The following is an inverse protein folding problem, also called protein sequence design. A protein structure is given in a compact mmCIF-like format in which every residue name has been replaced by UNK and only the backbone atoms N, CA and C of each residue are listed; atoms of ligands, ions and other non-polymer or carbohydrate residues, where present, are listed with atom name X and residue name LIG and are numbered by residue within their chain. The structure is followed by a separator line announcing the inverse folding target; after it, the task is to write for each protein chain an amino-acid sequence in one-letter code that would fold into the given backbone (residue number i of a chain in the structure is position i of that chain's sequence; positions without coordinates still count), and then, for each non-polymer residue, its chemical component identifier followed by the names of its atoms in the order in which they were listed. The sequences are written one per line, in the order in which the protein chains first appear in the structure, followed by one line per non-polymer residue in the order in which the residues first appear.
data_IF_082685954197
#
_entry.id   IF_082685954197
#
_cell.length_a   1.000
_cell.length_b   1.000
_cell.length_c   1.000
_cell.angle_alpha   90.00
_cell.angle_beta   90.00
_cell.angle_gamma   90.00
#
_symmetry.space_group_name_H-M   'P 1'
#
loop_
_entity.id
_entity.type
_entity.pdbx_description
1 polymer ?
#
# COMPACT_ATOMS: atom_id res chain seq x y z
N UNK A 1 23.21 69.42 -28.19
CA UNK A 1 24.37 68.80 -28.12
C UNK A 1 24.09 68.42 -26.74
N UNK A 2 23.41 68.51 -25.55
CA UNK A 2 23.35 67.96 -24.24
C UNK A 2 22.31 66.67 -23.88
N UNK A 3 21.21 67.17 -24.34
CA UNK A 3 20.32 65.73 -24.23
C UNK A 3 20.14 64.48 -24.91
N UNK A 4 21.54 64.07 -25.54
CA UNK A 4 21.31 63.04 -26.05
C UNK A 4 22.62 62.06 -25.67
N UNK A 5 23.59 63.27 -24.96
CA UNK A 5 24.65 62.08 -24.37
C UNK A 5 24.49 61.73 -22.46
N UNK A 6 23.35 62.60 -21.93
CA UNK A 6 22.74 61.78 -20.58
C UNK A 6 21.76 60.36 -21.30
N UNK A 7 20.84 60.90 -22.47
CA UNK A 7 20.49 59.11 -22.57
C UNK A 7 20.81 58.09 -22.63
N UNK A 8 21.88 58.26 -23.28
CA UNK A 8 23.56 56.85 -23.52
C UNK A 8 23.88 56.91 -22.10
N UNK A 9 24.18 57.69 -21.61
CA UNK A 9 24.69 57.31 -19.85
C UNK A 9 24.19 56.65 -19.13
N UNK A 10 22.66 56.75 -19.28
CA UNK A 10 21.42 56.32 -18.20
C UNK A 10 21.60 55.02 -19.23
N UNK A 11 21.03 54.76 -20.25
CA UNK A 11 21.49 53.18 -20.75
C UNK A 11 22.10 52.24 -20.31
N UNK A 12 23.31 53.01 -20.39
CA UNK A 12 24.54 52.40 -19.92
C UNK A 12 24.65 51.64 -18.72
N UNK A 13 24.38 52.77 -17.63
CA UNK A 13 24.35 52.22 -15.99
C UNK A 13 23.48 50.83 -16.25
N UNK A 14 22.03 51.38 -16.65
CA UNK A 14 20.77 50.04 -16.62
C UNK A 14 21.12 48.59 -17.27
N UNK A 15 22.14 49.12 -18.29
CA UNK A 15 23.16 47.50 -18.53
C UNK A 15 24.12 46.86 -17.75
N UNK A 16 24.62 47.75 -16.71
CA UNK A 16 25.52 47.44 -15.90
C UNK A 16 24.94 46.97 -14.62
N UNK A 17 23.97 47.09 -14.59
CA UNK A 17 22.67 47.18 -13.47
C UNK A 17 22.40 45.56 -13.47
N UNK A 18 22.13 45.86 -15.04
CA UNK A 18 20.97 44.47 -15.37
C UNK A 18 22.46 43.46 -15.29
N UNK A 19 23.92 43.33 -15.93
CA UNK A 19 24.80 42.93 -16.15
C UNK A 19 25.22 41.95 -14.45
N UNK A 20 25.47 43.33 -13.84
CA UNK A 20 25.34 42.66 -12.37
C UNK A 20 24.84 41.44 -11.63
N UNK A 21 23.44 41.66 -12.32
CA UNK A 21 22.51 40.87 -11.58
C UNK A 21 22.79 39.55 -12.29
N UNK A 22 23.08 39.50 -13.27
CA UNK A 22 23.14 38.29 -13.99
C UNK A 22 24.24 37.09 -13.72
N UNK A 23 25.47 38.11 -12.74
CA UNK A 23 26.70 37.15 -12.63
C UNK A 23 26.43 36.62 -10.82
N UNK A 24 25.60 36.27 -10.07
CA UNK A 24 25.43 36.31 -9.34
C UNK A 24 24.12 35.02 -9.26
N UNK A 25 24.43 33.82 -9.89
CA UNK A 25 23.58 32.78 -9.71
C UNK A 25 24.11 31.61 -9.98
N UNK A 26 25.49 31.31 -9.90
CA UNK A 26 26.31 30.37 -10.01
C UNK A 26 26.95 30.10 -8.76
N UNK A 27 26.02 29.45 -7.42
CA UNK A 27 26.54 28.62 -6.51
C UNK A 27 26.28 27.20 -7.11
N UNK A 28 27.05 27.05 -8.24
CA UNK A 28 27.41 25.52 -8.63
C UNK A 28 28.01 24.85 -6.95
N UNK A 29 27.75 24.13 -6.78
CA UNK A 29 28.33 23.08 -5.62
C UNK A 29 27.73 23.70 -4.20
N UNK A 30 27.04 23.56 -3.68
CA UNK A 30 26.87 23.46 -2.00
C UNK A 30 25.72 22.44 -1.89
N UNK A 31 25.90 20.93 -1.55
CA UNK A 31 24.77 19.71 -1.73
C UNK A 31 25.56 18.75 -1.45
N UNK A 32 26.36 18.22 -1.01
CA UNK A 32 27.57 16.77 -1.13
C UNK A 32 28.03 16.12 -0.02
N UNK A 33 27.38 16.65 1.29
CA UNK A 33 27.78 16.26 2.60
C UNK A 33 27.38 15.16 3.30
N UNK A 34 26.16 14.39 2.99
CA UNK A 34 24.96 13.55 3.71
C UNK A 34 25.61 12.28 3.10
N UNK A 35 25.14 11.92 1.60
CA UNK A 35 25.40 10.98 0.58
C UNK A 35 26.94 10.57 1.21
N UNK A 36 28.33 11.18 1.83
CA UNK A 36 29.07 11.07 1.65
C UNK A 36 29.63 10.11 3.35
N UNK A 37 29.06 11.21 4.33
CA UNK A 37 29.12 10.37 5.58
C UNK A 37 28.10 8.88 5.96
N UNK A 38 26.90 8.63 4.87
CA UNK A 38 26.32 7.88 5.08
C UNK A 38 27.04 6.64 4.63
N UNK A 39 27.65 6.55 4.17
CA UNK A 39 28.39 5.49 3.12
C UNK A 39 29.47 5.07 3.58
N UNK A 40 30.02 5.97 4.31
CA UNK A 40 31.08 5.27 5.50
C UNK A 40 30.77 4.66 7.02
N UNK A 41 29.29 4.27 7.17
CA UNK A 41 28.62 3.30 7.98
C UNK A 41 27.91 2.83 8.09
N UNK A 42 27.03 2.75 6.14
CA UNK A 42 26.73 1.40 6.14
C UNK A 42 26.36 1.55 4.69
N UNK A 43 26.91 0.13 4.50
CA UNK A 43 26.57 -0.04 3.02
C UNK A 43 25.54 -1.47 2.55
N UNK A 44 24.90 -0.91 1.38
CA UNK A 44 23.63 -1.42 1.08
C UNK A 44 24.10 -2.86 0.03
N UNK A 45 23.99 -3.53 0.28
CA UNK A 45 24.38 -4.99 -1.17
C UNK A 45 22.84 -5.16 -1.82
N UNK A 46 21.82 -5.63 -1.20
CA UNK A 46 21.16 -5.69 -1.79
C UNK A 46 19.51 -5.07 -1.18
N UNK A 47 18.81 -4.09 -2.30
CA UNK A 47 18.97 -3.92 -3.56
C UNK A 47 19.88 -2.76 -4.01
N UNK A 48 20.55 -3.03 -5.32
CA UNK A 48 21.15 -1.92 -5.95
C UNK A 48 20.29 -0.54 -5.91
N UNK A 49 20.95 0.76 -6.26
CA UNK A 49 19.81 1.97 -6.98
C UNK A 49 19.75 1.68 -8.16
N UNK A 50 18.43 1.57 -8.21
CA UNK A 50 17.14 1.69 -9.22
C UNK A 50 16.94 0.45 -9.58
N UNK A 51 17.21 -0.46 -8.76
CA UNK A 51 16.75 -2.32 -8.86
C UNK A 51 15.62 -2.42 -9.27
N UNK A 52 14.79 -3.23 -9.66
CA UNK A 52 13.50 -3.24 -9.80
C UNK A 52 13.17 -4.48 -9.00
N UNK A 53 12.23 -3.81 -8.32
CA UNK A 53 11.44 -4.78 -6.61
C UNK A 53 10.18 -5.18 -6.73
N UNK A 54 9.66 -6.42 -6.21
CA UNK A 54 8.26 -6.92 -5.71
C UNK A 54 8.28 -6.95 -4.29
N UNK A 55 7.01 -7.20 -3.93
CA UNK A 55 7.10 -7.63 -2.45
C UNK A 55 6.77 -9.29 -2.40
N UNK A 56 7.79 -9.95 -1.18
CA UNK A 56 8.53 -9.46 -0.60
C UNK A 56 9.79 -9.18 -0.65
N UNK A 57 10.59 -8.43 -0.39
CA UNK A 57 11.78 -8.00 -0.98
C UNK A 57 12.96 -7.90 0.37
N UNK A 58 13.89 -9.18 -0.20
CA UNK A 58 14.75 -9.45 1.06
C UNK A 58 16.09 -8.23 0.96
N UNK A 59 16.03 -7.60 1.97
CA UNK A 59 17.09 -6.71 2.01
C UNK A 59 18.47 -6.87 2.42
N UNK A 60 19.86 -6.46 2.29
CA UNK A 60 21.59 -7.16 2.79
C UNK A 60 21.82 -6.41 2.92
N UNK A 61 22.90 -6.12 3.51
CA UNK A 61 24.04 -5.09 3.51
C UNK A 61 24.83 -5.39 4.82
N UNK A 62 25.64 -4.72 4.95
CA UNK A 62 26.49 -4.36 6.38
C UNK A 62 26.88 -2.77 6.87
N UNK A 63 26.87 -2.54 8.17
CA UNK A 63 26.62 -1.48 9.03
C UNK A 63 27.49 -1.79 10.08
N UNK A 64 27.97 -0.65 10.33
CA UNK A 64 28.79 -0.22 11.69
C UNK A 64 28.05 -0.53 12.54
N UNK A 65 28.37 -1.24 14.12
CA UNK A 65 27.96 -1.26 15.14
C UNK A 65 27.25 -0.26 16.33
N UNK A 66 27.74 1.17 15.60
CA UNK A 66 27.48 1.90 16.35
C UNK A 66 25.76 2.48 15.25
N UNK A 67 25.36 1.42 14.33
CA UNK A 67 24.77 2.02 13.42
C UNK A 67 23.09 1.31 14.27
N UNK A 68 23.25 -0.32 14.72
CA UNK A 68 22.42 -0.85 15.00
C UNK A 68 22.29 -0.74 16.86
N UNK A 69 20.75 -0.41 17.33
CA UNK A 69 20.51 -0.59 18.70
C UNK A 69 19.19 -2.18 18.80
N UNK A 70 20.21 -2.51 19.84
CA UNK A 70 19.92 -3.84 20.68
C UNK A 70 19.86 -4.90 19.22
N UNK A 71 21.20 -4.83 18.71
CA UNK A 71 21.36 -6.08 17.50
C UNK A 71 19.98 -5.49 15.71
N UNK A 72 19.63 -4.08 15.72
CA UNK A 72 18.65 -3.81 14.64
C UNK A 72 18.40 -2.80 14.76
N UNK A 73 18.10 -2.32 13.18
CA UNK A 73 17.27 -0.94 12.98
C UNK A 73 16.32 -1.20 12.30
N UNK A 74 15.18 -0.60 11.80
CA UNK A 74 14.49 -0.10 10.93
C UNK A 74 14.77 -0.18 9.25
N UNK A 75 13.95 -0.96 8.45
CA UNK A 75 14.26 -0.22 6.99
C UNK A 75 12.80 -0.07 6.41
N UNK A 76 12.30 1.15 5.99
CA UNK A 76 11.17 1.67 5.63
C UNK A 76 11.43 1.89 4.32
N UNK A 77 10.24 1.38 3.45
CA UNK A 77 9.91 1.43 1.98
C UNK A 77 8.82 2.40 1.46
N UNK A 78 9.26 3.34 0.89
CA UNK A 78 8.56 4.60 1.17
C UNK A 78 8.04 4.58 -1.11
N UNK A 79 7.21 5.29 -1.29
CA UNK A 79 6.83 5.79 -2.59
C UNK A 79 7.56 6.82 -3.03
N UNK A 80 7.09 7.75 -4.03
CA UNK A 80 7.48 8.41 -4.84
C UNK A 80 7.20 9.74 -4.22
N UNK A 81 5.93 9.56 -3.39
CA UNK A 81 5.41 10.56 -2.67
C UNK A 81 5.69 10.66 -1.34
N UNK A 82 6.24 9.53 -0.86
CA UNK A 82 7.14 9.79 0.66
C UNK A 82 5.71 8.75 1.83
N UNK A 83 4.54 8.35 0.98
CA UNK A 83 4.00 7.54 1.58
C UNK A 83 4.71 5.94 1.84
N UNK A 84 4.68 5.85 3.10
CA UNK A 84 5.06 4.12 3.84
C UNK A 84 4.35 3.05 2.96
N UNK A 85 5.09 2.42 2.58
CA UNK A 85 4.15 1.36 2.06
C UNK A 85 4.33 0.06 3.00
N UNK A 86 5.82 -0.61 3.41
CA UNK A 86 5.97 -1.28 4.39
C UNK A 86 7.29 -0.87 5.48
N UNK A 87 7.04 -1.53 6.23
CA UNK A 87 8.66 -2.02 7.02
C UNK A 87 8.86 -2.89 7.35
N UNK A 88 10.75 -3.18 7.64
CA UNK A 88 11.04 -4.24 8.04
C UNK A 88 12.16 -3.92 9.44
N UNK A 89 12.50 -5.24 10.05
CA UNK A 89 13.31 -5.01 10.83
C UNK A 89 15.06 -5.42 10.59
N UNK A 90 15.72 -4.63 10.06
CA UNK A 90 17.23 -5.15 10.09
C UNK A 90 17.79 -5.95 10.93
N UNK A 91 17.97 -7.08 10.97
CA UNK A 91 19.06 -7.63 12.01
C UNK A 91 20.41 -7.91 11.97
N UNK A 92 20.91 -7.73 13.04
CA UNK A 92 22.44 -7.81 12.70
C UNK A 92 22.80 -9.43 12.63
N UNK A 93 23.63 -9.85 11.95
CA UNK A 93 24.27 -11.56 11.46
C UNK A 93 25.17 -11.88 12.30
N UNK A 94 25.33 -11.24 13.33
CA UNK A 94 26.90 -11.49 14.05
C UNK A 94 26.92 -10.64 15.33
N UNK A 95 28.24 -10.70 15.96
CA UNK A 95 28.70 -9.34 16.88
C UNK A 95 28.48 -8.38 16.69
N UNK A 96 27.63 -7.57 17.25
CA UNK A 96 27.30 -6.29 16.53
C UNK A 96 28.07 -4.74 17.42
N UNK A 97 28.50 -5.27 18.83
CA UNK A 97 28.67 -4.01 19.70
C UNK A 97 30.31 -3.93 19.32
N UNK A 98 30.56 -3.44 17.74
CA UNK A 98 31.88 -3.43 17.27
C UNK A 98 32.28 -2.24 16.35
N UNK A 99 33.26 -1.58 16.18
CA UNK A 99 34.02 -0.57 15.29
C UNK A 99 33.69 -1.19 13.39
N UNK A 100 33.62 -2.52 13.69
CA UNK A 100 33.84 -2.81 12.35
C UNK A 100 32.64 -3.27 11.62
N UNK A 101 32.38 -3.39 10.47
CA UNK A 101 31.02 -3.70 9.72
C UNK A 101 30.24 -5.42 9.99
N UNK A 102 29.04 -5.10 10.14
CA UNK A 102 28.62 -5.99 10.29
C UNK A 102 27.74 -6.61 9.60
N UNK A 103 27.50 -8.26 9.01
CA UNK A 103 26.68 -7.99 8.06
C UNK A 103 24.58 -7.73 8.66
N UNK A 104 24.05 -7.22 8.14
CA UNK A 104 22.50 -7.32 8.35
C UNK A 104 21.40 -8.01 7.02
N UNK A 105 20.32 -8.82 7.88
CA UNK A 105 19.49 -9.30 6.53
C UNK A 105 18.25 -8.51 7.48
N UNK A 106 17.04 -8.27 6.30
CA UNK A 106 15.49 -8.45 6.88
C UNK A 106 14.91 -8.83 5.42
N UNK A 107 13.81 -9.39 5.66
CA UNK A 107 12.59 -9.05 4.87
C UNK A 107 11.93 -7.55 4.82
N UNK A 108 11.56 -7.18 3.75
CA UNK A 108 10.22 -6.03 3.99
C UNK A 108 9.32 -6.47 3.30
N UNK A 109 8.18 -6.97 4.24
CA UNK A 109 6.47 -6.70 3.01
C UNK A 109 6.15 -5.43 2.77
N UNK A 110 5.85 -5.19 1.66
CA UNK A 110 5.28 -3.98 1.36
C UNK A 110 4.07 -3.62 0.82
N UNK A 111 3.05 -3.05 0.91
CA UNK A 111 1.75 -2.93 -0.34
C UNK A 111 2.01 -2.02 -1.52
N UNK A 112 0.94 -2.83 -2.03
CA UNK A 112 1.38 -1.96 -3.85
C UNK A 112 1.24 -0.67 -3.71
N UNK A 113 2.10 0.04 -4.21
CA UNK A 113 2.53 1.11 -4.85
C UNK A 113 1.85 1.96 -5.92
N UNK A 114 1.77 3.33 -5.59
CA UNK A 114 0.84 3.99 -6.64
C UNK A 114 1.88 4.58 -7.89
N UNK A 115 3.00 4.71 -7.40
CA UNK A 115 4.10 5.11 -8.31
C UNK A 115 5.36 4.84 -8.58
N UNK A 116 5.72 4.35 -9.70
CA UNK A 116 6.58 3.95 -10.09
C UNK A 116 8.16 3.69 -9.84
N UNK A 117 8.28 4.54 -9.07
CA UNK A 117 9.67 4.44 -8.15
C UNK A 117 9.21 4.93 -6.31
N UNK A 118 10.79 4.80 -6.00
CA UNK A 118 10.31 4.76 -4.58
C UNK A 118 11.91 4.65 -4.05
N UNK A 119 11.71 4.45 -2.46
CA UNK A 119 13.15 4.78 -1.82
C UNK A 119 13.25 3.71 -0.51
N UNK A 120 13.80 3.24 -0.64
CA UNK A 120 14.27 2.13 0.35
C UNK A 120 15.12 3.17 1.76
N UNK A 121 14.58 3.66 2.83
CA UNK A 121 15.43 4.13 3.45
C UNK A 121 15.51 3.39 5.13
N UNK A 122 16.82 3.17 5.20
CA UNK A 122 17.63 2.31 6.38
C UNK A 122 17.37 3.83 7.16
N UNK A 123 16.76 3.73 7.90
CA UNK A 123 17.05 4.23 9.69
C UNK A 123 18.02 4.44 10.49
N UNK A 124 19.28 5.00 10.55
CA UNK A 124 19.66 4.71 12.10
C UNK A 124 18.47 4.88 13.29
N UNK A 125 18.67 3.86 14.69
CA UNK A 125 17.94 3.70 15.43
C UNK A 125 18.37 5.00 16.48
N UNK A 126 17.33 6.18 17.09
CA UNK A 126 18.04 6.96 17.55
C UNK A 126 16.83 6.64 19.16
N UNK A 127 17.31 5.99 20.17
CA UNK A 127 16.36 6.16 21.25
C UNK A 127 16.06 7.53 22.21
N UNK A 128 17.29 8.14 21.93
CA UNK A 128 17.48 9.54 22.70
C UNK A 128 16.56 10.67 21.81
N UNK A 129 15.98 10.37 20.93
CA UNK A 129 15.23 11.25 19.74
C UNK A 129 15.52 12.51 19.02
N UNK A 130 17.46 12.89 19.45
CA UNK A 130 18.03 14.13 19.19
C UNK A 130 17.79 14.30 18.32
N UNK A 131 17.90 14.85 17.34
CA UNK A 131 17.80 15.00 15.64
C UNK A 131 19.85 14.80 15.43
N UNK A 132 20.53 15.57 16.03
CA UNK A 132 22.00 15.12 16.27
C UNK A 132 22.26 13.34 15.92
N UNK A 133 21.58 12.71 16.25
CA UNK A 133 21.54 11.51 16.24
C UNK A 133 21.50 10.57 15.27
N UNK A 134 20.24 11.50 14.32
CA UNK A 134 19.25 10.89 13.22
C UNK A 134 19.96 10.79 11.83
N UNK A 135 20.43 9.62 11.51
CA UNK A 135 21.15 9.48 10.50
C UNK A 135 20.24 8.29 9.35
N UNK A 136 20.37 8.38 8.41
CA UNK A 136 19.92 7.49 7.26
C UNK A 136 20.20 7.49 6.11
N UNK A 137 20.12 6.25 5.68
CA UNK A 137 20.71 5.85 3.97
C UNK A 137 19.33 5.94 3.28
N UNK A 138 19.46 6.86 1.82
CA UNK A 138 18.10 6.39 0.95
C UNK A 138 18.92 5.74 -0.31
N UNK A 139 18.47 4.85 -0.69
CA UNK A 139 18.53 3.98 -2.05
C UNK A 139 17.12 3.93 -2.76
N UNK A 140 17.15 4.37 -4.37
CA UNK A 140 16.19 4.43 -5.13
C UNK A 140 16.03 3.12 -5.59
N UNK A 141 14.76 2.81 -5.90
CA UNK A 141 14.56 1.71 -6.19
C UNK A 141 13.22 2.16 -7.51
N UNK A 142 12.51 1.27 -8.05
CA UNK A 142 11.64 0.68 -8.88
C UNK A 142 11.06 -0.29 -8.81
N UNK A 143 9.47 0.18 -8.51
CA UNK A 143 8.33 -0.97 -8.28
C UNK A 143 8.02 -1.69 -9.66
N UNK A 144 8.28 -3.17 -9.69
CA UNK A 144 8.00 -4.11 -10.84
C UNK A 144 5.98 -3.70 -10.82
N UNK A 145 5.57 -3.80 -10.05
CA UNK A 145 3.95 -3.38 -10.18
C UNK A 145 3.13 -1.86 -9.59
N UNK A 146 2.50 -0.81 -10.30
CA UNK A 146 1.74 0.30 -9.36
C UNK A 146 -0.02 0.54 -9.30
N UNK A 147 -0.29 0.50 -9.03
CA UNK A 147 -1.89 0.76 -8.71
C UNK A 147 -1.53 2.20 -9.88
N UNK A 148 -1.48 2.07 -11.27
CA UNK A 148 -1.71 3.15 -11.96
C UNK A 148 -2.94 3.48 -12.42
N UNK A 149 -3.71 2.41 -12.19
CA UNK A 149 -5.74 2.72 -12.38
C UNK A 149 -6.59 1.94 -11.43
N UNK A 150 -7.38 3.05 -10.99
CA UNK A 150 -8.36 1.94 -10.55
C UNK A 150 -9.62 1.69 -10.97
N UNK A 151 -10.37 0.88 -10.57
CA UNK A 151 -12.12 1.01 -11.03
C UNK A 151 -12.92 0.86 -9.78
N UNK A 152 -13.85 1.09 -9.95
CA UNK A 152 -15.50 1.42 -8.94
C UNK A 152 -15.90 0.14 -8.77
N UNK A 153 -16.37 -0.35 -8.36
CA UNK A 153 -17.07 -1.29 -7.60
C UNK A 153 -18.06 -1.26 -6.96
N UNK A 154 -19.17 -2.44 -6.90
CA UNK A 154 -20.29 -2.27 -5.69
C UNK A 154 -19.58 -4.09 -4.55
N UNK A 155 -19.61 -3.43 -3.04
CA UNK A 155 -19.97 -4.52 -2.51
C UNK A 155 -21.49 -4.52 -1.75
N UNK A 156 -21.87 -5.63 -1.69
CA UNK A 156 -23.20 -5.99 -1.61
C UNK A 156 -22.89 -6.62 -0.04
N UNK A 157 -23.64 -5.25 1.06
CA UNK A 157 -23.17 -5.95 2.50
C UNK A 157 -24.81 -5.47 2.88
N UNK A 158 -24.97 -6.81 4.01
CA UNK A 158 -26.33 -7.09 4.56
C UNK A 158 -26.99 -5.47 5.38
N UNK A 159 -28.25 -4.96 5.32
CA UNK A 159 -28.52 -4.34 6.20
C UNK A 159 -30.00 -5.09 6.48
N UNK A 160 -30.05 -5.32 8.08
CA UNK A 160 -31.04 -6.08 8.71
C UNK A 160 -32.44 -4.89 8.81
N UNK A 161 -32.58 -3.82 8.28
CA UNK A 161 -33.49 -2.67 8.62
C UNK A 161 -34.29 -2.69 7.13
N UNK A 162 -33.71 -3.34 6.36
CA UNK A 162 -34.03 -3.20 4.88
C UNK A 162 -34.83 -4.59 4.30
N UNK A 163 -34.67 -5.51 4.91
CA UNK A 163 -35.37 -6.47 5.09
C UNK A 163 -36.26 -7.32 5.76
N UNK A 164 -37.05 -6.28 6.13
CA UNK A 164 -38.80 -6.17 7.44
C UNK A 164 -39.18 -6.67 6.41
N UNK A 165 -40.19 -7.54 7.02
CA UNK A 165 -41.90 -7.63 6.35
C UNK A 165 -42.90 -6.64 7.38
N UNK A 166 -43.54 -6.02 6.75
CA UNK A 166 -44.91 -5.15 7.33
C UNK A 166 -45.06 -5.45 8.59
N UNK A 167 -44.98 -6.68 9.28
CA UNK A 167 -44.67 -7.18 10.96
C UNK A 167 -43.33 -7.07 11.54
N UNK A 168 -42.25 -6.54 10.65
CA UNK A 168 -41.41 -6.33 11.19
C UNK A 168 -40.37 -7.52 11.48
N UNK A 169 -40.57 -8.75 10.70
CA UNK A 169 -39.82 -10.16 10.80
C UNK A 169 -38.72 -10.03 9.81
N UNK A 170 -37.41 -10.47 9.62
CA UNK A 170 -36.41 -10.52 8.78
C UNK A 170 -36.79 -11.60 7.38
N UNK A 171 -36.62 -11.07 6.59
CA UNK A 171 -37.12 -12.22 5.13
C UNK A 171 -36.06 -12.74 4.85
N UNK A 172 -34.78 -12.57 5.36
CA UNK A 172 -33.91 -12.97 4.40
C UNK A 172 -33.32 -13.61 3.48
N UNK A 173 -33.82 -12.14 2.52
CA UNK A 173 -33.96 -11.56 1.28
C UNK A 173 -33.07 -10.73 0.86
N UNK A 174 -32.80 -10.43 -0.49
CA UNK A 174 -32.08 -9.80 -1.32
C UNK A 174 -32.62 -8.22 -1.18
N UNK A 175 -33.89 -7.77 -0.48
CA UNK A 175 -34.27 -6.31 0.10
C UNK A 175 -32.82 -6.01 0.78
N UNK A 176 -32.72 -7.01 1.53
CA UNK A 176 -31.69 -6.42 2.40
C UNK A 176 -30.07 -6.25 2.21
N UNK A 177 -29.78 -6.47 1.03
CA UNK A 177 -29.26 -6.21 0.28
C UNK A 177 -28.43 -4.86 -0.07
N UNK A 178 -27.23 -3.91 0.53
CA UNK A 178 -27.04 -2.53 0.49
C UNK A 178 -25.89 -2.46 -0.42
N UNK A 179 -25.51 -1.92 -1.18
CA UNK A 179 -24.70 -1.64 -2.15
C UNK A 179 -23.52 -0.53 -1.87
N UNK A 180 -22.61 -0.55 -1.24
CA UNK A 180 -21.57 0.03 -0.91
C UNK A 180 -20.65 0.41 -2.56
N UNK A 181 -20.28 1.59 -2.73
CA UNK A 181 -18.93 2.07 -3.48
C UNK A 181 -18.09 1.75 -3.14
N UNK A 182 -16.72 1.17 -3.67
CA UNK A 182 -15.39 1.10 -3.25
C UNK A 182 -14.96 1.10 -4.66
N UNK A 183 -13.26 1.67 -4.67
CA UNK A 183 -12.54 1.70 -5.40
C UNK A 183 -11.38 0.48 -5.14
N UNK A 184 -10.97 -0.50 -6.30
CA UNK A 184 -10.01 -1.31 -6.21
C UNK A 184 -9.08 -1.45 -7.49
N UNK A 185 -7.87 -1.17 -7.24
CA UNK A 185 -6.83 -1.78 -8.21
C UNK A 185 -7.07 -2.17 -9.06
N UNK A 186 -6.93 -1.86 -10.57
CA UNK A 186 -7.08 -2.08 -11.87
C UNK A 186 -6.20 -3.62 -12.10
N UNK A 187 -6.41 -4.76 -11.97
CA UNK A 187 -5.49 -6.18 -12.22
C UNK A 187 -6.43 -6.85 -13.40
N UNK A 188 -5.48 -8.29 -13.66
CA UNK A 188 -6.44 -8.95 -14.50
C UNK A 188 -7.08 -10.17 -13.89
N UNK A 189 -7.32 -9.72 -12.73
CA UNK A 189 -8.12 -10.64 -11.77
C UNK A 189 -9.30 -9.78 -10.94
N UNK A 190 -10.28 -9.11 -11.47
CA UNK A 190 -11.66 -8.36 -11.25
C UNK A 190 -12.21 -8.77 -9.62
N UNK A 191 -12.99 -9.92 -10.37
CA UNK A 191 -14.06 -10.93 -10.03
C UNK A 191 -13.58 -11.23 -8.21
N UNK A 192 -11.82 -11.78 -8.33
CA UNK A 192 -11.51 -12.08 -7.22
C UNK A 192 -10.93 -11.03 -6.43
N UNK A 193 -10.72 -10.17 -6.87
CA UNK A 193 -9.98 -9.25 -6.32
C UNK A 193 -11.70 -7.98 -5.40
N UNK A 194 -12.18 -7.73 -5.65
CA UNK A 194 -13.56 -7.41 -5.49
C UNK A 194 -14.26 -8.70 -4.42
N UNK A 195 -14.62 -10.01 -4.75
CA UNK A 195 -14.68 -10.69 -3.69
C UNK A 195 -14.14 -10.96 -2.56
N UNK A 196 -12.40 -10.52 -2.67
CA UNK A 196 -11.78 -10.22 -1.40
C UNK A 196 -11.79 -9.72 -0.44
N UNK A 197 -12.17 -7.96 -1.56
CA UNK A 197 -12.85 -7.28 -0.62
C UNK A 197 -13.82 -6.80 0.05
N UNK A 198 -14.67 -7.45 -0.12
CA UNK A 198 -16.02 -7.87 0.45
C UNK A 198 -15.79 -8.69 1.59
N UNK A 199 -15.07 -9.94 1.80
CA UNK A 199 -14.70 -10.61 2.49
C UNK A 199 -13.78 -9.98 4.03
N UNK A 200 -13.91 -8.86 3.28
CA UNK A 200 -12.63 -8.07 4.33
C UNK A 200 -13.84 -7.48 5.49
N UNK A 201 -14.97 -7.30 5.37
CA UNK A 201 -16.80 -6.60 5.44
C UNK A 201 -16.32 -5.26 5.45
N UNK A 202 -17.15 -4.41 6.15
CA UNK A 202 -17.39 -2.86 6.23
C UNK A 202 -16.55 -2.18 6.96
N UNK A 203 -16.06 -1.14 6.60
CA UNK A 203 -14.86 -0.37 7.72
C UNK A 203 -16.02 0.16 8.94
N UNK A 204 -15.33 0.88 9.60
CA UNK A 204 -16.30 1.74 10.49
C UNK A 204 -16.92 2.25 10.37
N UNK A 205 -17.65 3.02 9.43
CA UNK A 205 -18.07 4.19 8.68
C UNK A 205 -19.60 3.33 8.19
N UNK A 206 -19.33 2.45 6.86
CA UNK A 206 -20.11 1.96 6.27
C UNK A 206 -20.67 0.95 7.66
N UNK A 207 -20.29 0.33 8.33
CA UNK A 207 -20.99 -0.40 9.57
C UNK A 207 -22.24 0.40 9.87
N UNK A 208 -22.17 1.87 10.15
CA UNK A 208 -23.56 1.99 10.29
C UNK A 208 -24.87 2.19 9.65
N UNK A 209 -24.02 1.76 8.22
CA UNK A 209 -25.24 1.58 6.48
C UNK A 209 -26.02 0.42 6.47
N UNK A 210 -24.94 -0.68 7.09
CA UNK A 210 -25.02 -1.88 6.91
C UNK A 210 -25.36 -3.21 8.19
N UNK A 211 -26.09 -2.67 9.37
CA UNK A 211 -26.31 -3.26 10.32
C UNK A 211 -26.55 -4.64 9.96
N UNK A 212 -26.20 -5.80 10.80
CA UNK A 212 -26.20 -7.29 10.33
C UNK A 212 -25.09 -7.70 9.36
N UNK A 213 -24.22 -7.23 8.46
CA UNK A 213 -23.20 -7.91 8.31
C UNK A 213 -22.55 -8.76 9.26
N UNK A 214 -22.27 -9.84 8.83
CA UNK A 214 -21.19 -10.96 9.42
C UNK A 214 -20.46 -10.58 8.75
N UNK A 215 -20.01 -10.88 7.51
CA UNK A 215 -18.10 -10.18 6.75
C UNK A 215 -17.41 -9.24 8.14
N UNK A 216 -16.34 -9.23 8.23
CA UNK A 216 -15.33 -10.54 7.79
C UNK A 216 -15.98 -11.29 9.14
N UNK A 217 -15.52 -12.56 8.27
CA UNK A 217 -15.34 -14.17 8.48
C UNK A 217 -14.19 -14.51 9.33
N UNK A 218 -14.25 -15.03 10.83
CA UNK A 218 -13.09 -15.14 11.01
C UNK A 218 -12.53 -16.58 10.52
N UNK A 219 -11.07 -16.38 10.31
CA UNK A 219 -10.69 -17.83 9.46
C UNK A 219 -10.94 -18.05 7.79
N UNK A 220 -12.23 -17.57 7.51
CA UNK A 220 -12.98 -17.41 5.88
C UNK A 220 -11.55 -17.03 5.23
N UNK A 221 -11.59 -17.12 4.18
CA UNK A 221 -10.47 -16.68 3.26
C UNK A 221 -11.31 -17.24 1.88
N UNK A 222 -10.69 -16.53 0.56
CA UNK A 222 -11.06 -17.00 -0.81
C UNK A 222 -9.63 -17.11 -1.46
N UNK A 223 -9.78 -19.05 -1.62
CA UNK A 223 -8.34 -19.23 -1.69
C UNK A 223 -8.28 -19.02 -3.39
N UNK A 224 -9.15 -19.24 -4.09
CA UNK A 224 -9.55 -18.99 -5.76
C UNK A 224 -10.73 -18.98 -6.32
N UNK A 225 -11.00 -18.09 -7.81
CA UNK A 225 -11.77 -17.41 -8.31
C UNK A 225 -11.79 -18.05 -9.51
N UNK A 226 -12.00 -19.47 -10.24
CA UNK A 226 -12.55 -19.33 -11.31
C UNK A 226 -13.43 -19.47 -12.77
N UNK A 227 -13.43 -18.67 -13.93
CA UNK A 227 -14.65 -18.27 -14.51
C UNK A 227 -14.91 -19.28 -15.75
N UNK A 228 -15.75 -20.06 -15.60
CA UNK A 228 -15.86 -20.88 -17.23
C UNK A 228 -17.33 -20.88 -17.45
N UNK A 229 -17.35 -20.37 -19.16
CA UNK A 229 -18.63 -20.23 -19.25
C UNK A 229 -19.68 -19.82 -18.91
N UNK A 230 -19.74 -18.38 -17.58
CA UNK A 230 -20.48 -17.39 -17.27
C UNK A 230 -20.87 -18.34 -15.92
N UNK A 231 -19.75 -19.31 -15.58
CA UNK A 231 -19.87 -20.18 -14.09
C UNK A 231 -18.54 -19.53 -12.94
N UNK A 232 -18.94 -18.45 -12.06
CA UNK A 232 -17.37 -18.21 -11.30
C UNK A 232 -17.78 -19.36 -9.92
N UNK A 233 -16.91 -20.35 -10.25
CA UNK A 233 -16.17 -21.26 -8.34
C UNK A 233 -15.51 -20.07 -8.18
N UNK A 234 -15.78 -19.87 -6.75
CA UNK A 234 -15.49 -19.50 -5.77
C UNK A 234 -14.50 -20.79 -4.37
N UNK A 235 -13.36 -20.67 -4.57
CA UNK A 235 -12.95 -21.80 -3.52
C UNK A 235 -12.35 -21.05 -2.34
N UNK A 236 -13.41 -21.42 -1.15
CA UNK A 236 -13.14 -20.94 0.14
C UNK A 236 -12.65 -22.00 1.28
N UNK A 237 -11.78 -21.50 2.25
CA UNK A 237 -11.01 -22.06 2.88
C UNK A 237 -12.04 -21.46 4.40
N UNK A 238 -12.80 -22.59 5.10
CA UNK A 238 -13.14 -21.82 6.47
C UNK A 238 -12.98 -23.26 7.01
N UNK A 239 -12.11 -22.80 8.06
CA UNK A 239 -11.64 -24.17 8.83
C UNK A 239 -12.56 -24.34 10.04
N UNK A 240 -13.13 -23.23 10.41
CA UNK A 240 -14.09 -23.03 11.70
C UNK A 240 -15.64 -23.37 11.50
N UNK A 241 -15.91 -23.65 9.96
CA UNK A 241 -16.88 -23.96 9.78
C UNK A 241 -18.13 -22.37 9.63
N UNK A 242 -17.37 -21.25 9.43
CA UNK A 242 -17.97 -19.88 10.09
C UNK A 242 -19.44 -18.88 9.05
N UNK A 243 -19.17 -20.58 7.78
CA UNK A 243 -20.10 -20.04 6.72
C UNK A 243 -21.14 -21.07 6.88
N UNK A 244 -21.74 -21.56 7.83
CA UNK A 244 -22.47 -22.55 8.40
C UNK A 244 -23.47 -21.86 9.40
N UNK A 245 -24.33 -22.36 9.67
CA UNK A 245 -25.46 -21.94 10.36
C UNK A 245 -27.07 -21.94 10.42
N UNK A 246 -27.96 -21.31 10.51
CA UNK A 246 -29.58 -21.60 10.15
C UNK A 246 -29.93 -20.93 8.76
N UNK A 247 -30.40 -21.28 8.08
CA UNK A 247 -30.89 -21.13 6.39
C UNK A 247 -31.01 -19.64 6.27
N UNK A 248 -31.74 -18.91 7.06
CA UNK A 248 -31.49 -17.40 6.72
C UNK A 248 -30.30 -17.14 7.39
N UNK A 249 -29.43 -16.92 8.07
CA UNK A 249 -27.77 -16.43 7.76
C UNK A 249 -26.87 -16.81 6.59
N UNK A 250 -27.23 -18.38 6.21
CA UNK A 250 -26.11 -18.59 5.28
C UNK A 250 -27.01 -18.40 4.05
N UNK A 251 -28.17 -17.94 3.53
CA UNK A 251 -28.26 -17.99 2.65
C UNK A 251 -28.49 -16.23 2.02
N UNK A 252 -28.19 -15.17 3.65
CA UNK A 252 -27.97 -13.79 3.35
C UNK A 252 -26.59 -13.63 3.28
N UNK A 253 -25.55 -14.67 3.58
CA UNK A 253 -24.19 -14.65 3.51
C UNK A 253 -23.64 -14.95 1.85
N UNK A 254 -24.66 -15.87 1.82
CA UNK A 254 -24.08 -16.07 -0.43
C UNK A 254 -24.90 -15.01 -0.99
N UNK A 255 -25.77 -14.69 -0.18
CA UNK A 255 -25.99 -13.65 -1.62
C UNK A 255 -25.93 -12.12 -0.93
N UNK A 256 -25.00 -11.84 -0.58
CA UNK A 256 -23.84 -11.09 -0.59
C UNK A 256 -22.75 -10.76 -1.86
N UNK A 257 -22.26 -12.24 -1.55
CA UNK A 257 -21.34 -13.00 -2.66
C UNK A 257 -21.46 -12.87 -3.77
N UNK A 258 -22.73 -13.71 -3.76
CA UNK A 258 -23.59 -13.50 -5.26
C UNK A 258 -23.44 -11.85 -5.96
N UNK A 259 -24.37 -11.11 -5.31
CA UNK A 259 -24.65 -9.66 -5.69
C UNK A 259 -23.31 -8.76 -6.05
N UNK A 260 -22.48 -9.27 -5.17
CA UNK A 260 -21.35 -8.51 -5.58
C UNK A 260 -20.69 -9.26 -6.45
N UNK A 261 -20.67 -10.71 -7.05
CA UNK A 261 -20.18 -10.97 -8.12
C UNK A 261 -20.45 -11.26 -9.30
N UNK A 262 -22.05 -11.08 -9.52
CA UNK A 262 -22.65 -10.69 -10.40
C UNK A 262 -22.54 -9.42 -11.37
N UNK A 263 -22.15 -8.76 -10.33
CA UNK A 263 -22.48 -7.32 -11.24
C UNK A 263 -21.07 -7.09 -12.19
N UNK A 264 -20.48 -7.89 -12.14
CA UNK A 264 -19.57 -8.40 -13.62
C UNK A 264 -20.78 -9.40 -14.88
N UNK A 265 -20.65 -8.48 -15.43
CA UNK A 265 -21.70 -8.89 -16.91
C UNK A 265 -21.87 -10.44 -17.25
N UNK A 266 -20.32 -11.16 -16.95
CA UNK A 266 -19.64 -12.17 -17.66
C UNK A 266 -19.97 -13.34 -16.37
N UNK A 267 -20.48 -12.93 -15.37
CA UNK A 267 -20.71 -13.58 -14.62
C UNK A 267 -22.56 -13.87 -14.19
N UNK A 268 -22.86 -15.58 -14.52
CA UNK A 268 -24.29 -15.51 -14.66
C UNK A 268 -24.90 -16.39 -13.49
N UNK A 269 -23.62 -17.40 -13.03
CA UNK A 269 -23.75 -18.34 -12.21
C UNK A 269 -22.75 -18.03 -11.15
N UNK A 270 -22.98 -18.31 -9.40
CA UNK A 270 -21.55 -18.47 -8.73
C UNK A 270 -21.80 -20.32 -7.72
N UNK A 271 -20.74 -20.88 -7.84
CA UNK A 271 -20.97 -22.09 -7.22
C UNK A 271 -19.47 -21.35 -6.07
N UNK A 272 -19.81 -22.72 -4.85
CA UNK A 272 -19.09 -22.26 -4.27
C UNK A 272 -18.26 -23.63 -3.64
N UNK A 273 -17.13 -23.62 -3.31
CA UNK A 273 -16.36 -24.96 -2.91
C UNK A 273 -15.12 -24.81 -2.19
N UNK A 274 -15.65 -26.13 -0.65
CA UNK A 274 -16.33 -27.16 -1.06
C UNK A 274 -17.82 -26.90 -0.91
N UNK A 275 -18.46 -27.90 -1.57
CA UNK A 275 -19.87 -27.54 -1.68
C UNK A 275 -20.54 -27.91 -0.34
N UNK A 276 -20.17 -28.49 0.98
CA UNK A 276 -20.47 -27.86 1.85
C UNK A 276 -20.77 -26.15 2.70
N UNK A 277 -20.25 -25.53 2.01
CA UNK A 277 -20.14 -24.32 2.10
C UNK A 277 -21.50 -23.36 2.53
N UNK A 278 -21.92 -22.74 3.13
CA UNK A 278 -23.22 -21.83 3.58
C UNK A 278 -24.40 -22.74 3.30
N UNK A 279 -24.55 -23.82 4.27
CA UNK A 279 -25.70 -24.81 4.49
C UNK A 279 -26.07 -24.52 5.48
N UNK A 280 -27.32 -25.10 5.62
CA UNK A 280 -28.12 -24.60 6.97
C UNK A 280 -27.50 -25.59 8.27
#
# INVERSE_FOLDING_TARGET
MKKSTLVVIGIAVLILLIGAIIIFDDCSSCGGRDTDISSAMIRVTIPEPDAIVRSPITVTGEARGNWYFEASFPVKMLDANGKQLGVGIAQAQGEWMTTNFVPFSTIVNFSTPTTQTGTIVFQKDNPSGLPEHDAEVRIPIRFSQVVSQTRDIKLYFYNNQRDRDESGNILCSAKGLFPINRSIPFTVTPIQDTVKELLKGPDSVEKLTTPGTEFPLAGVTLTSASLSNGVLTLTLNDPENKTGGGACRVNILRAQIEATAKQFDVVKEVRFVPDGLFQP
#
